data_IF_181724435621
#
_entry.id   IF_181724435621
#
_cell.length_a   1.000
_cell.length_b   1.000
_cell.length_c   1.000
_cell.angle_alpha   90.00
_cell.angle_beta   90.00
_cell.angle_gamma   90.00
#
_symmetry.space_group_name_H-M   'P 1'
#
loop_
_entity.id
_entity.type
_entity.pdbx_description
1 polymer ?
#
# COMPACT_ATOMS: atom_id res chain seq x y z
N UNK A 1 -3.23 36.50 -18.79
CA UNK A 1 -4.16 35.26 -18.85
C UNK A 1 -3.51 34.39 -18.27
N UNK A 2 -3.77 33.80 -16.72
CA UNK A 2 -3.57 33.00 -15.74
C UNK A 2 -4.57 32.16 -15.72
N UNK A 3 -4.64 30.71 -16.55
CA UNK A 3 -5.51 30.35 -16.29
C UNK A 3 -5.32 29.53 -14.43
N UNK A 4 -5.86 29.70 -13.53
CA UNK A 4 -5.75 29.07 -12.60
C UNK A 4 -7.16 28.03 -12.82
N UNK A 5 -6.29 26.90 -13.08
CA UNK A 5 -6.74 25.73 -13.19
C UNK A 5 -7.15 25.32 -11.99
N UNK A 6 -8.48 25.16 -11.50
CA UNK A 6 -9.04 24.85 -10.11
C UNK A 6 -8.55 23.01 -10.58
N UNK A 7 -7.69 22.57 -9.09
CA UNK A 7 -7.24 21.52 -8.76
C UNK A 7 -8.22 20.69 -8.75
N UNK A 8 -8.96 19.90 -9.74
CA UNK A 8 -10.02 18.55 -9.28
C UNK A 8 -9.74 17.54 -8.84
N UNK A 9 -10.06 17.54 -7.10
CA UNK A 9 -10.50 16.50 -6.47
C UNK A 9 -10.03 15.23 -7.35
N UNK A 10 -9.21 14.70 -7.79
CA UNK A 10 -9.08 13.22 -7.63
C UNK A 10 -9.24 12.53 -7.00
N UNK A 11 -10.33 11.71 -7.11
CA UNK A 11 -10.91 10.54 -6.09
C UNK A 11 -9.82 9.68 -6.31
N UNK A 12 -8.64 8.88 -4.97
CA UNK A 12 -8.66 7.71 -4.70
C UNK A 12 -9.46 6.69 -4.89
N UNK A 13 -8.84 5.43 -5.35
CA UNK A 13 -9.48 4.24 -5.15
C UNK A 13 -8.99 3.40 -4.47
N UNK A 14 -9.74 3.14 -3.40
CA UNK A 14 -9.51 2.35 -2.63
C UNK A 14 -10.15 0.87 -2.31
N UNK A 15 -9.39 -0.11 -1.53
CA UNK A 15 -10.21 -1.61 -1.70
C UNK A 15 -10.19 -1.72 -0.07
N UNK A 16 -11.37 -2.29 0.28
CA UNK A 16 -11.34 -3.09 1.48
C UNK A 16 -11.28 -4.30 2.06
N UNK A 17 -10.13 -4.80 2.74
CA UNK A 17 -10.09 -6.29 2.80
C UNK A 17 -11.56 -6.27 4.38
N UNK A 18 -12.42 -7.36 3.68
CA UNK A 18 -13.35 -7.64 4.75
C UNK A 18 -13.31 -8.19 6.12
N UNK A 19 -11.89 -9.00 5.83
CA UNK A 19 -11.44 -9.67 7.49
C UNK A 19 -10.87 -8.80 8.38
N UNK A 20 -10.08 -7.99 7.87
CA UNK A 20 -8.81 -7.38 8.29
C UNK A 20 -9.52 -5.56 8.99
N UNK A 21 -10.19 -4.80 7.92
CA UNK A 21 -11.19 -3.79 7.81
C UNK A 21 -10.00 -2.86 6.95
N UNK A 22 -8.97 -3.27 6.71
CA UNK A 22 -7.80 -2.68 6.18
C UNK A 22 -8.24 -1.98 4.72
N UNK A 23 -7.70 -0.82 4.50
CA UNK A 23 -8.14 0.10 3.39
C UNK A 23 -7.03 0.20 2.51
N UNK A 24 -6.92 -0.31 0.90
CA UNK A 24 -5.38 -0.16 0.73
C UNK A 24 -6.39 0.40 -0.73
N UNK A 25 -5.10 1.56 -0.91
CA UNK A 25 -4.81 2.40 -2.24
C UNK A 25 -4.74 1.34 -3.15
N UNK A 26 -5.44 1.41 -4.65
CA UNK A 26 -4.87 0.69 -5.96
C UNK A 26 -4.34 1.54 -6.14
N UNK A 27 -2.99 0.96 -6.30
CA UNK A 27 -1.75 1.47 -6.94
C UNK A 27 -1.09 1.21 -8.51
N UNK A 28 -2.15 0.65 -9.25
CA UNK A 28 -1.19 -0.13 -10.57
C UNK A 28 0.17 0.60 -11.39
N UNK A 29 0.84 1.97 -10.94
CA UNK A 29 1.70 2.35 -10.78
C UNK A 29 2.81 1.88 -9.74
N UNK A 30 2.08 0.96 -8.80
CA UNK A 30 3.64 0.29 -7.93
C UNK A 30 3.99 -1.04 -8.25
N UNK A 31 5.24 -1.49 -7.97
CA UNK A 31 5.66 -2.82 -8.52
C UNK A 31 5.53 -3.83 -7.62
N UNK A 32 4.85 -3.20 -6.69
CA UNK A 32 4.83 -4.09 -5.27
C UNK A 32 3.62 -3.90 -4.33
N UNK A 33 2.80 -4.88 -3.50
CA UNK A 33 2.03 -3.64 -2.59
C UNK A 33 2.47 -4.35 -1.52
N UNK A 34 1.98 -3.52 -0.64
CA UNK A 34 2.83 -3.12 0.78
C UNK A 34 1.58 -2.79 1.64
N UNK A 35 2.10 -3.04 2.86
CA UNK A 35 1.80 -2.59 4.58
C UNK A 35 2.29 -1.95 5.49
N UNK A 36 1.20 -0.72 5.85
CA UNK A 36 1.99 0.27 6.94
C UNK A 36 2.64 -0.75 8.07
N UNK A 37 4.33 -0.39 8.21
CA UNK A 37 5.24 -1.50 9.36
C UNK A 37 4.80 -1.06 10.66
N UNK A 38 3.81 0.25 11.20
CA UNK A 38 2.93 0.58 12.43
C UNK A 38 2.01 -0.47 12.54
N UNK A 39 1.56 -1.42 11.85
CA UNK A 39 0.65 -2.53 12.04
C UNK A 39 1.31 -3.54 12.54
N UNK A 40 2.54 -4.06 11.93
CA UNK A 40 3.24 -4.90 12.53
C UNK A 40 4.44 -4.47 13.90
N UNK A 41 3.93 -5.45 14.62
CA UNK A 41 4.89 -5.10 16.28
C UNK A 41 6.19 -6.24 15.94
N UNK A 42 7.41 -5.81 16.29
CA UNK A 42 8.65 -7.01 16.01
C UNK A 42 9.15 -6.75 15.58
N UNK A 43 9.42 -5.93 13.96
CA UNK A 43 9.48 -5.97 12.64
C UNK A 43 11.02 -5.63 12.58
N UNK A 44 11.65 -6.55 12.05
CA UNK A 44 13.30 -6.50 12.14
C UNK A 44 13.14 -5.53 10.71
N UNK A 45 14.32 -4.73 11.15
CA UNK A 45 14.99 -3.84 10.07
C UNK A 45 15.57 -4.89 8.97
N UNK A 46 14.71 -4.91 7.27
CA UNK A 46 15.44 -5.57 6.36
C UNK A 46 16.62 -4.11 5.75
N UNK A 47 17.38 -4.61 4.88
CA UNK A 47 18.47 -4.09 4.60
C UNK A 47 18.10 -3.66 3.31
N UNK A 48 17.03 -4.02 2.93
CA UNK A 48 16.07 -3.82 1.29
C UNK A 48 15.43 -2.18 1.52
N UNK A 49 15.30 -1.82 0.35
CA UNK A 49 14.57 -0.13 0.07
C UNK A 49 13.84 -0.18 -0.74
N UNK A 50 12.34 0.42 -0.72
CA UNK A 50 11.61 0.85 -2.06
C UNK A 50 11.76 1.91 -2.53
N UNK A 51 11.49 2.46 -3.78
CA UNK A 51 11.63 3.98 -4.45
C UNK A 51 10.47 4.22 -4.66
N UNK A 52 10.10 5.30 -4.53
CA UNK A 52 8.74 5.84 -4.69
C UNK A 52 9.03 6.60 -5.69
N UNK A 53 7.78 6.83 -6.88
CA UNK A 53 7.89 7.99 -7.73
C UNK A 53 8.46 9.40 -7.38
N UNK A 54 8.77 9.67 -6.66
CA UNK A 54 9.26 11.01 -6.19
C UNK A 54 10.80 10.90 -5.69
N UNK A 55 10.94 9.32 -6.48
CA UNK A 55 12.38 9.02 -5.68
C UNK A 55 12.79 9.36 -4.14
N UNK A 56 12.16 8.89 -3.13
CA UNK A 56 12.16 9.22 -1.82
C UNK A 56 12.36 7.51 -2.03
N UNK A 57 13.47 7.25 -0.57
CA UNK A 57 13.57 6.09 -0.59
C UNK A 57 12.52 5.83 0.82
N UNK A 58 11.84 4.26 0.70
CA UNK A 58 10.86 3.94 1.66
C UNK A 58 11.47 2.58 2.51
N UNK A 59 11.99 2.88 3.60
CA UNK A 59 12.50 1.57 4.67
C UNK A 59 11.59 0.36 4.55
N UNK A 60 11.58 -0.63 4.21
CA UNK A 60 11.22 -2.31 4.27
C UNK A 60 11.55 -3.13 5.28
N UNK A 61 10.84 -3.71 5.98
CA UNK A 61 10.73 -4.68 7.12
C UNK A 61 10.36 -6.24 6.47
N UNK A 62 10.56 -6.71 5.41
CA UNK A 62 10.63 -7.65 5.20
C UNK A 62 8.84 -7.92 4.58
N UNK A 63 8.73 -9.20 4.33
CA UNK A 63 7.65 -9.31 3.50
C UNK A 63 6.45 -10.27 4.50
N UNK A 64 5.29 -10.34 4.33
CA UNK A 64 4.22 -10.69 4.89
C UNK A 64 2.75 -11.80 3.74
N UNK A 65 2.38 -12.62 4.66
CA UNK A 65 1.41 -13.05 3.53
C UNK A 65 0.15 -13.31 4.26
N UNK A 66 -0.57 -12.18 3.07
CA UNK A 66 -2.07 -12.53 3.88
C UNK A 66 -3.24 -12.78 2.91
N UNK A 67 -4.26 -13.20 3.47
CA UNK A 67 -5.19 -13.67 2.82
C UNK A 67 -6.70 -12.55 2.74
N UNK A 68 -6.49 -12.17 1.92
CA UNK A 68 -7.41 -10.61 1.81
C UNK A 68 -8.54 -11.11 0.83
N UNK A 69 -9.87 -10.57 1.68
CA UNK A 69 -10.89 -10.69 1.18
C UNK A 69 -11.74 -9.63 0.72
N UNK A 70 -11.29 -9.23 -0.67
CA UNK A 70 -12.23 -8.27 -1.56
C UNK A 70 -13.50 -8.25 -1.55
N UNK A 71 -14.38 -9.20 -1.14
CA UNK A 71 -15.18 -9.58 -1.70
C UNK A 71 -15.68 -10.03 -3.28
N UNK A 72 -14.84 -10.25 -3.76
CA UNK A 72 -14.81 -11.68 -5.08
C UNK A 72 -15.00 -12.52 -4.90
N UNK A 73 -15.88 -13.30 -3.91
CA UNK A 73 -16.01 -14.78 -3.86
C UNK A 73 -14.90 -15.30 -3.41
N UNK A 74 -13.98 -15.34 -3.21
CA UNK A 74 -12.84 -15.80 -2.86
C UNK A 74 -11.67 -15.09 -2.18
N UNK A 75 -11.10 -15.76 -1.33
CA UNK A 75 -9.91 -14.97 -0.67
C UNK A 75 -8.21 -15.44 -1.21
N UNK A 76 -8.06 -14.44 -1.85
CA UNK A 76 -6.18 -14.06 -2.51
C UNK A 76 -5.35 -14.34 -1.67
N UNK A 77 -4.79 -14.97 -1.09
CA UNK A 77 -3.62 -15.07 -0.76
C UNK A 77 -2.24 -14.54 -1.50
N UNK A 78 -1.68 -13.65 -0.43
CA UNK A 78 -1.05 -12.63 -1.45
C UNK A 78 0.20 -12.14 -0.61
N UNK A 79 1.25 -11.96 -0.92
CA UNK A 79 2.89 -11.44 -0.22
C UNK A 79 2.63 -9.97 -0.28
N UNK A 80 2.78 -9.09 0.62
CA UNK A 80 2.49 -7.79 0.73
C UNK A 80 4.44 -7.44 1.47
N UNK A 81 5.12 -6.67 1.32
CA UNK A 81 6.17 -6.02 1.97
C UNK A 81 5.51 -4.58 3.18
N UNK A 82 6.16 -5.68 4.20
CA UNK A 82 6.21 -4.46 5.34
C UNK A 82 6.74 -3.36 5.13
N UNK A 83 6.34 -1.79 4.68
CA UNK A 83 7.17 -0.97 4.46
C UNK A 83 6.84 0.76 5.28
N UNK A 84 7.50 1.48 5.30
CA UNK A 84 6.97 2.91 6.02
C UNK A 84 6.29 3.59 5.32
N UNK A 85 4.90 3.29 5.33
CA UNK A 85 4.24 4.01 4.59
C UNK A 85 2.56 4.24 5.25
N UNK A 86 2.90 5.56 4.59
CA UNK A 86 0.78 5.57 5.48
C UNK A 86 -0.55 5.25 5.14
N UNK A 87 -0.51 4.12 4.00
CA UNK A 87 -2.04 3.68 3.67
C UNK A 87 -1.03 2.11 3.16
N UNK A 88 -1.73 1.18 3.55
CA UNK A 88 -1.68 -0.16 2.66
C UNK A 88 -1.73 0.20 0.81
N UNK A 89 -0.98 -0.01 0.17
CA UNK A 89 -0.91 -0.86 -1.45
C UNK A 89 -1.15 -1.67 -1.76
N UNK A 90 -2.15 -2.03 -2.69
CA UNK A 90 -2.21 -2.99 -3.65
C UNK A 90 -2.24 -3.00 -4.79
#
# INVERSE_FOLDING_TARGET
MTATGDLQKVDRLFITDRKSGLRFLVDSGASASCVPAKIYRGRHSSNFMSSAANSTRIRTYGAVHLNIDIGLRRIFPFAFIIADVSHPIL
#
